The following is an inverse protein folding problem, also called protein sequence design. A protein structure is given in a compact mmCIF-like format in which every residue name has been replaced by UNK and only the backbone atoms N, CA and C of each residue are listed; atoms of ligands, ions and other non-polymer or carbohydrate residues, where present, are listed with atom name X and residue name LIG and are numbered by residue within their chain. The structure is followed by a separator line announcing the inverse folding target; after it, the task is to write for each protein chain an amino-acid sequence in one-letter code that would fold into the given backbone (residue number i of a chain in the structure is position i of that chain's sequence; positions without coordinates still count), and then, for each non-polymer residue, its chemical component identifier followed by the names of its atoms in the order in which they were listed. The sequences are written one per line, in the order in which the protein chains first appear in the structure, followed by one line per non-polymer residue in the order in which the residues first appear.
data_IF_525065809820
#
_entry.id   IF_525065809820
#
_cell.length_a   1.000
_cell.length_b   1.000
_cell.length_c   1.000
_cell.angle_alpha   90.00
_cell.angle_beta   90.00
_cell.angle_gamma   90.00
#
_symmetry.space_group_name_H-M   'P 1'
#
loop_
_entity.id
_entity.type
_entity.pdbx_description
1 polymer ?
#
# COMPACT_ATOMS: atom_id res chain seq x y z
N UNK A 1 13.50 -4.88 -6.83
CA UNK A 1 13.45 -5.37 -5.41
C UNK A 1 14.41 -5.85 -4.68
N UNK A 2 15.65 -5.76 -5.00
CA UNK A 2 16.79 -5.64 -4.37
C UNK A 2 17.10 -4.58 -3.44
N UNK A 3 16.46 -3.15 -3.92
CA UNK A 3 16.87 -2.38 -3.02
C UNK A 3 15.93 -2.74 -1.52
N UNK A 4 14.45 -3.40 -1.66
CA UNK A 4 13.68 -2.96 -0.43
C UNK A 4 14.47 -4.59 0.47
N UNK A 5 15.07 -5.46 -0.42
CA UNK A 5 15.83 -7.03 0.41
C UNK A 5 16.91 -6.33 1.27
N UNK A 6 17.59 -5.13 1.12
CA UNK A 6 18.99 -5.17 1.39
C UNK A 6 18.93 -5.16 2.93
N UNK A 7 18.13 -4.57 3.48
CA UNK A 7 18.27 -4.69 5.16
C UNK A 7 18.47 -5.98 5.69
N UNK A 8 18.07 -7.52 4.75
CA UNK A 8 17.95 -8.47 5.11
C UNK A 8 19.66 -9.06 4.85
N UNK A 9 19.95 -10.24 5.77
CA UNK A 9 21.13 -10.90 5.23
C UNK A 9 21.35 -11.52 4.36
N UNK A 10 22.05 -12.05 3.59
CA UNK A 10 21.69 -12.85 2.55
C UNK A 10 21.19 -14.19 2.29
N UNK A 11 21.21 -14.77 3.59
CA UNK A 11 20.40 -16.09 3.71
C UNK A 11 19.21 -15.84 3.48
N UNK A 12 18.50 -14.51 3.60
CA UNK A 12 17.25 -14.26 3.70
C UNK A 12 16.46 -13.49 2.62
N UNK A 13 17.53 -12.74 2.15
CA UNK A 13 17.30 -12.28 1.01
C UNK A 13 17.49 -13.07 -0.21
N UNK A 14 17.87 -14.21 -0.74
CA UNK A 14 17.08 -15.11 -1.72
C UNK A 14 15.90 -15.93 -1.61
N UNK A 15 15.81 -16.87 -0.37
CA UNK A 15 13.87 -16.99 -0.66
C UNK A 15 13.36 -15.82 -1.06
N UNK A 16 13.49 -14.70 -0.12
CA UNK A 16 12.39 -13.76 -0.19
C UNK A 16 12.48 -13.03 -1.85
N UNK A 17 12.99 -12.78 -2.40
CA UNK A 17 13.61 -12.72 -3.80
C UNK A 17 12.51 -13.45 -4.94
N UNK A 18 13.14 -15.17 -4.70
CA UNK A 18 12.24 -16.38 -5.31
C UNK A 18 10.77 -15.72 -4.88
N UNK A 19 10.27 -15.70 -4.21
CA UNK A 19 8.68 -15.90 -3.26
C UNK A 19 7.76 -14.70 -4.46
N UNK A 20 8.91 -13.34 -4.87
CA UNK A 20 8.55 -12.62 -5.58
C UNK A 20 8.39 -12.72 -7.14
N UNK A 21 9.11 -14.05 -7.78
CA UNK A 21 9.71 -14.15 -8.60
C UNK A 21 8.57 -14.11 -9.92
N UNK A 22 7.04 -15.28 -9.12
CA UNK A 22 6.05 -15.25 -9.57
C UNK A 22 5.17 -13.96 -10.03
N UNK A 23 5.33 -12.71 -9.11
CA UNK A 23 4.55 -11.91 -9.68
C UNK A 23 5.07 -10.93 -10.78
N UNK A 24 6.82 -11.26 -10.98
CA UNK A 24 7.63 -10.32 -12.00
C UNK A 24 6.89 -11.42 -13.02
N UNK A 25 6.55 -12.37 -13.41
CA UNK A 25 6.14 -13.45 -14.53
C UNK A 25 4.60 -12.95 -15.13
N UNK A 26 3.92 -12.66 -13.92
CA UNK A 26 2.28 -12.29 -13.86
C UNK A 26 2.34 -11.19 -14.50
N UNK A 27 3.51 -9.78 -13.91
CA UNK A 27 3.46 -8.41 -14.73
C UNK A 27 2.48 -8.08 -13.44
N UNK A 28 2.49 -8.37 -12.34
CA UNK A 28 1.88 -7.69 -11.22
C UNK A 28 2.40 -6.44 -10.73
N UNK A 29 1.95 -5.39 -9.65
CA UNK A 29 2.46 -4.34 -9.17
C UNK A 29 2.97 -4.26 -7.61
N UNK A 30 2.56 -5.46 -6.63
CA UNK A 30 2.58 -5.52 -5.45
C UNK A 30 4.01 -5.08 -5.03
N UNK A 31 4.99 -5.76 -5.84
CA UNK A 31 6.23 -5.17 -5.51
C UNK A 31 6.55 -3.50 -5.74
N UNK A 32 5.59 -2.68 -6.59
CA UNK A 32 5.97 -1.35 -6.55
C UNK A 32 5.23 -0.89 -5.42
N UNK A 33 4.14 -1.39 -5.28
CA UNK A 33 2.89 -1.29 -3.81
C UNK A 33 4.55 -1.45 -2.84
N UNK A 34 4.91 -2.66 -2.24
CA UNK A 34 5.70 -2.61 -1.30
C UNK A 34 6.80 -1.69 -1.32
N UNK A 35 7.03 -0.85 -2.56
CA UNK A 35 8.49 0.31 -2.53
C UNK A 35 7.43 1.23 -2.16
N UNK A 36 6.70 2.18 -3.04
CA UNK A 36 5.42 2.88 -2.41
C UNK A 36 5.16 3.03 -1.24
N UNK A 37 5.12 1.82 0.31
CA UNK A 37 4.64 1.95 1.05
C UNK A 37 5.88 2.80 1.28
N UNK A 38 7.03 1.80 1.44
CA UNK A 38 8.38 2.56 2.29
C UNK A 38 8.54 3.83 1.85
N UNK A 39 8.97 4.34 0.75
CA UNK A 39 9.14 5.67 0.30
C UNK A 39 7.76 6.45 0.60
N UNK A 40 6.12 5.88 0.59
CA UNK A 40 4.92 6.96 1.33
C UNK A 40 5.36 7.54 2.69
N UNK A 41 6.05 6.77 3.75
CA UNK A 41 5.80 6.80 4.79
C UNK A 41 7.14 8.15 5.19
N UNK A 42 8.26 8.44 3.82
CA UNK A 42 8.68 9.40 4.06
C UNK A 42 8.46 10.61 2.95
N UNK A 43 8.43 10.71 1.96
CA UNK A 43 7.21 11.09 0.71
C UNK A 43 5.89 11.03 0.66
N UNK A 44 4.94 11.76 1.27
CA UNK A 44 3.75 11.24 1.20
C UNK A 44 2.93 11.19 -0.09
N UNK A 45 3.42 11.81 -1.08
CA UNK A 45 3.21 12.24 -2.46
C UNK A 45 3.05 10.72 -3.01
N UNK A 46 4.22 9.59 -2.41
CA UNK A 46 4.19 8.46 -3.21
C UNK A 46 2.80 7.38 -2.96
N UNK A 47 2.25 7.33 -2.34
CA UNK A 47 0.85 7.07 -1.97
C UNK A 47 -0.01 7.48 -2.62
N UNK A 48 0.15 8.62 -3.63
CA UNK A 48 -0.77 8.44 -4.96
C UNK A 48 -0.59 7.60 -5.90
N UNK A 49 0.37 6.32 -5.93
CA UNK A 49 0.99 5.61 -6.74
C UNK A 49 0.00 4.35 -6.15
N UNK A 50 -0.53 4.14 -5.04
CA UNK A 50 -0.84 3.18 -4.41
C UNK A 50 -2.57 3.17 -4.50
N UNK A 51 -2.81 4.58 -3.94
CA UNK A 51 -4.35 4.69 -4.23
C UNK A 51 -4.74 5.09 -5.80
N UNK A 52 -4.23 5.54 -6.90
CA UNK A 52 -4.42 5.26 -8.12
C UNK A 52 -4.80 4.05 -8.70
N UNK A 53 -3.65 3.05 -8.60
CA UNK A 53 -3.56 1.98 -8.59
C UNK A 53 -4.63 0.71 -8.09
N UNK A 54 -4.55 0.76 -6.80
CA UNK A 54 -5.26 0.24 -5.98
C UNK A 54 -5.62 0.61 -4.76
N UNK A 55 -6.88 1.33 -4.86
CA UNK A 55 -7.22 2.38 -4.21
C UNK A 55 -7.50 1.34 -2.96
N UNK A 56 -7.81 0.78 -2.46
CA UNK A 56 -7.77 -0.40 -1.00
C UNK A 56 -6.16 -0.28 -0.11
N UNK A 57 -5.40 -0.36 -1.09
CA UNK A 57 -3.33 -0.28 -0.24
C UNK A 57 -3.72 1.14 -0.56
N UNK A 58 -3.93 2.02 -0.62
CA UNK A 58 -4.07 3.39 0.25
C UNK A 58 -4.92 3.14 1.47
N UNK A 59 -4.53 2.52 2.17
CA UNK A 59 -4.94 2.68 3.56
C UNK A 59 -3.68 3.43 4.70
N UNK A 60 -2.69 3.15 3.52
CA UNK A 60 -1.45 3.86 4.93
C UNK A 60 -1.62 5.26 4.99
N UNK A 61 -2.42 6.19 3.91
CA UNK A 61 -2.72 7.46 4.20
C UNK A 61 -3.00 8.06 5.57
N UNK A 62 -3.93 6.93 5.81
CA UNK A 62 -4.43 6.81 7.26
C UNK A 62 -2.97 7.00 8.58
N UNK A 63 -2.29 6.16 8.32
CA UNK A 63 -1.19 6.93 9.50
C UNK A 63 -0.60 8.01 9.63
N UNK A 64 -0.63 9.16 8.68
CA UNK A 64 -0.72 10.49 9.03
C UNK A 64 -1.92 11.05 10.00
N UNK A 65 -3.44 10.62 8.97
CA UNK A 65 -4.11 11.27 10.19
C UNK A 65 -4.12 10.64 11.57
N UNK A 66 -3.72 9.48 11.58
CA UNK A 66 -3.92 8.80 13.09
C UNK A 66 -2.93 9.55 13.80
N UNK A 67 -1.51 9.83 13.45
CA UNK A 67 -0.79 10.91 14.50
C UNK A 67 -0.94 12.53 14.55
N UNK A 68 -1.59 12.51 13.71
CA UNK A 68 -2.71 13.98 13.41
C UNK A 68 -1.58 15.17 13.05
N UNK A 69 -0.49 14.20 11.56
CA UNK A 69 0.48 14.91 10.61
C UNK A 69 -0.56 15.31 9.61
N UNK A 70 -1.14 16.42 9.81
CA UNK A 70 -1.81 17.03 8.59
C UNK A 70 -1.15 17.06 7.55
N UNK A 71 -0.06 18.06 7.55
CA UNK A 71 0.63 18.61 6.62
C UNK A 71 0.79 17.08 5.90
N UNK A 72 1.54 16.20 6.11
CA UNK A 72 2.14 14.69 5.20
C UNK A 72 0.84 14.50 5.04
N UNK A 73 -0.67 14.40 5.78
CA UNK A 73 -1.84 13.91 4.96
C UNK A 73 -2.03 14.61 3.56
N UNK A 74 -2.13 15.86 3.90
CA UNK A 74 -2.54 16.74 2.53
C UNK A 74 -1.46 17.28 1.57
N UNK A 75 -0.38 16.80 1.80
CA UNK A 75 0.52 16.52 0.89
C UNK A 75 0.55 15.11 -0.40
N UNK A 76 0.17 14.15 0.29
CA UNK A 76 -0.52 12.71 0.13
C UNK A 76 -1.70 13.06 -1.12
N UNK A 77 -2.34 13.21 0.11
CA UNK A 77 -3.84 13.39 -0.55
C UNK A 77 -3.96 14.51 -2.03
N UNK A 78 -3.50 15.70 -1.58
CA UNK A 78 -3.46 16.98 -2.12
C UNK A 78 -1.77 16.44 -4.07
N UNK A 79 -1.23 15.80 -3.78
CA UNK A 79 -0.22 15.04 -4.93
C UNK A 79 -1.39 14.06 -5.48
N UNK A 80 -2.05 13.10 -5.30
CA UNK A 80 -3.04 12.22 -5.85
C UNK A 80 -4.14 13.12 -6.29
N UNK A 81 -4.74 13.84 -5.71
CA UNK A 81 -5.94 14.98 -6.33
C UNK A 81 -5.50 15.73 -7.43
N UNK A 82 -3.87 16.22 -7.49
CA UNK A 82 -3.28 17.35 -8.88
C UNK A 82 -3.54 15.85 -9.72
N UNK A 83 -2.69 14.96 -9.40
CA UNK A 83 -2.62 14.06 -10.34
C UNK A 83 -4.74 13.77 -11.02
N UNK A 84 -5.37 13.40 -10.26
CA UNK A 84 -6.56 13.20 -10.83
C UNK A 84 -6.66 14.33 -11.67
N UNK A 85 -7.05 15.47 -11.39
CA UNK A 85 -7.39 16.81 -11.72
C UNK A 85 -6.81 17.17 -13.22
N UNK A 86 -5.77 16.69 -13.37
CA UNK A 86 -4.79 16.88 -14.87
C UNK A 86 -5.30 15.69 -15.49
N UNK A 87 -5.08 14.66 -15.29
CA UNK A 87 -5.67 13.31 -15.79
C UNK A 87 -7.19 13.46 -16.43
N UNK A 88 -8.02 13.72 -15.29
CA UNK A 88 -9.35 14.10 -16.12
C UNK A 88 -9.29 15.19 -17.12
N UNK A 89 -8.64 16.51 -17.07
CA UNK A 89 -8.51 17.89 -17.80
C UNK A 89 -8.52 17.02 -19.09
N UNK A 90 -7.59 15.72 -19.24
CA UNK A 90 -6.46 15.05 -20.90
C UNK A 90 -8.28 14.25 -21.16
N UNK A 91 -8.50 13.39 -19.93
CA UNK A 91 -9.56 12.62 -20.82
C UNK A 91 -10.56 12.28 -19.44
N UNK A 92 -11.31 12.82 -19.78
CA UNK A 92 -12.87 13.11 -18.89
C UNK A 92 -13.93 11.78 -19.06
N UNK A 93 -13.64 11.13 -19.92
CA UNK A 93 -14.66 9.77 -20.65
C UNK A 93 -13.61 8.68 -19.40
N UNK A 94 -12.46 8.90 -20.28
CA UNK A 94 -11.75 7.23 -18.98
C UNK A 94 -11.78 7.25 -17.77
N UNK A 95 -12.20 8.57 -17.31
CA UNK A 95 -12.62 8.07 -15.80
C UNK A 95 -13.99 7.69 -15.67
N UNK A 96 -14.75 8.28 -16.24
CA UNK A 96 -16.16 7.67 -15.99
C UNK A 96 -16.18 6.18 -16.04
N UNK A 97 -15.63 5.50 -17.76
CA UNK A 97 -15.14 4.10 -17.97
C UNK A 97 -14.59 3.54 -16.87
N UNK A 98 -13.88 4.02 -16.43
CA UNK A 98 -13.07 3.53 -14.82
C UNK A 98 -14.01 2.99 -13.53
N UNK A 99 -14.67 4.41 -13.46
CA UNK A 99 -15.80 3.97 -12.28
C UNK A 99 -16.46 3.16 -13.06
N UNK A 100 -16.85 2.96 -13.91
CA UNK A 100 -18.11 2.09 -14.12
C UNK A 100 -17.51 0.68 -14.23
N UNK A 101 -16.11 0.37 -14.09
CA UNK A 101 -15.46 -0.83 -14.15
C UNK A 101 -15.74 -0.84 -13.28
N UNK A 102 -14.78 -0.14 -11.91
CA UNK A 102 -14.92 -0.61 -10.67
C UNK A 102 -16.09 -1.31 -9.99
N UNK A 103 -17.33 -0.51 -10.89
CA UNK A 103 -18.46 -1.27 -9.93
C UNK A 103 -18.87 -2.39 -10.98
N UNK A 104 -18.63 -2.50 -11.47
CA UNK A 104 -19.00 -3.64 -11.97
C UNK A 104 -18.52 -5.31 -11.93
N UNK A 105 -17.04 -4.88 -11.35
CA UNK A 105 -16.05 -5.95 -11.04
C UNK A 105 -15.91 -6.00 -9.63
N UNK A 106 -16.92 -5.20 -8.90
CA UNK A 106 -16.75 -4.97 -7.83
C UNK A 106 -17.19 -6.40 -6.38
N UNK A 107 -18.01 -7.53 -7.64
CA UNK A 107 -18.86 -8.97 -6.64
C UNK A 107 -17.49 -9.89 -7.79
N UNK A 108 -16.03 -9.45 -8.36
CA UNK A 108 -15.21 -10.34 -8.71
C UNK A 108 -14.74 -11.16 -8.33
N UNK A 109 -14.50 -10.54 -6.77
CA UNK A 109 -13.49 -11.28 -5.85
C UNK A 109 -13.96 -12.61 -5.20
N UNK A 110 -13.24 -13.25 -5.51
CA UNK A 110 -13.68 -15.05 -4.75
C UNK A 110 -13.60 -14.82 -3.23
N UNK A 111 -13.86 -14.07 -2.45
CA UNK A 111 -13.92 -13.54 -1.46
C UNK A 111 -15.53 -12.49 -1.03
N UNK A 112 -16.26 -12.62 -0.14
CA UNK A 112 -16.97 -12.69 -0.35
C UNK A 112 -17.44 -10.94 0.06
N UNK A 113 -18.11 -9.98 -0.06
CA UNK A 113 -18.21 -8.97 0.29
C UNK A 113 -17.90 -8.31 1.98
N UNK A 114 -18.77 -9.03 2.75
CA UNK A 114 -18.53 -9.06 4.11
C UNK A 114 -16.57 -9.24 4.39
N UNK A 115 -16.28 -10.74 4.17
CA UNK A 115 -15.36 -10.43 4.37
C UNK A 115 -14.25 -9.31 3.75
N UNK A 116 -14.09 -9.18 2.79
CA UNK A 116 -13.22 -7.71 2.20
C UNK A 116 -13.71 -6.54 3.23
N UNK A 117 -15.00 -6.37 3.60
CA UNK A 117 -15.18 -4.90 4.74
C UNK A 117 -14.79 -5.31 6.18
N UNK A 118 -14.70 -6.49 6.42
CA UNK A 118 -14.14 -6.91 7.69
C UNK A 118 -12.75 -6.66 7.89
N UNK A 119 -12.04 -6.97 6.57
CA UNK A 119 -10.51 -7.25 6.41
C UNK A 119 -10.11 -5.67 6.24
N UNK A 120 -10.89 -4.69 5.53
CA UNK A 120 -10.86 -3.43 5.39
C UNK A 120 -10.96 -2.57 6.54
N UNK A 121 -11.31 -2.89 7.72
CA UNK A 121 -11.55 -2.03 9.25
C UNK A 121 -10.54 -3.03 9.61
N UNK A 122 -10.21 -3.97 9.51
CA UNK A 122 -9.10 -4.62 10.68
C UNK A 122 -7.79 -4.07 9.83
N UNK A 123 -7.64 -3.80 8.35
CA UNK A 123 -6.46 -3.27 7.80
C UNK A 123 -6.57 -1.65 8.38
N UNK A 124 -7.49 -1.16 8.29
CA UNK A 124 -7.91 0.51 9.19
C UNK A 124 -7.23 0.54 10.99
N UNK A 125 -7.87 -0.60 11.86
CA UNK A 125 -7.31 -1.04 12.42
C UNK A 125 -5.33 -0.61 13.05
N UNK A 126 -5.39 -1.69 12.40
CA UNK A 126 -3.99 -2.05 12.24
C UNK A 126 -3.03 -0.77 12.16
N UNK A 127 -3.40 0.17 11.12
CA UNK A 127 -2.83 1.28 11.30
C UNK A 127 -2.95 2.70 11.61
N UNK A 128 -4.07 2.55 12.06
CA UNK A 128 -4.56 3.27 13.44
C UNK A 128 -3.45 2.54 14.55
N UNK A 129 -3.32 1.37 15.39
CA UNK A 129 -2.90 0.89 16.32
C UNK A 129 -1.05 1.58 15.98
N UNK A 130 -0.40 1.23 14.57
CA UNK A 130 0.67 1.13 14.15
C UNK A 130 1.34 2.54 14.28
N UNK A 131 0.10 3.39 14.04
CA UNK A 131 0.51 4.81 13.97
C UNK A 131 0.39 5.30 15.40
N UNK A 132 -0.21 5.08 16.21
CA UNK A 132 -0.24 5.35 17.95
C UNK A 132 1.03 4.64 18.48
N UNK A 133 0.89 3.46 18.26
CA UNK A 133 2.08 3.14 19.21
C UNK A 133 3.73 3.07 17.89
N UNK A 134 3.50 3.83 17.21
CA UNK A 134 4.96 4.21 16.40
C UNK A 134 5.48 2.98 15.29
N UNK A 135 4.58 1.65 15.45
CA UNK A 135 4.91 0.37 14.79
C UNK A 135 4.77 0.81 13.11
N UNK A 136 5.86 1.11 12.31
CA UNK A 136 5.30 1.55 10.90
C UNK A 136 5.67 0.57 10.22
N UNK A 137 6.02 -1.12 10.94
CA UNK A 137 6.05 -2.11 10.02
C UNK A 137 4.69 -2.47 9.67
N UNK A 138 3.59 -2.13 10.52
CA UNK A 138 2.31 -2.62 10.90
C UNK A 138 1.30 -2.44 9.41
N UNK A 139 2.13 -1.41 8.67
CA UNK A 139 1.72 -0.87 7.29
C UNK A 139 1.38 -1.50 6.05
N UNK A 140 2.23 -2.23 5.98
CA UNK A 140 2.48 -3.38 4.96
C UNK A 140 1.26 -5.01 5.51
N UNK A 141 1.53 -5.23 6.21
CA UNK A 141 0.30 -6.65 6.93
C UNK A 141 -1.21 -5.63 6.37
N UNK A 142 -1.60 -4.50 7.03
CA UNK A 142 -2.59 -3.42 6.72
C UNK A 142 -3.22 -3.59 5.33
N UNK A 143 -2.07 -3.14 4.32
CA UNK A 143 -2.34 -3.10 2.41
C UNK A 143 -2.35 -4.74 2.49
N UNK A 144 -1.67 -5.32 2.94
CA UNK A 144 -2.24 -6.91 2.41
C UNK A 144 -3.39 -7.14 2.91
N UNK A 145 -3.83 -7.13 4.06
CA UNK A 145 -5.38 -7.55 4.65
C UNK A 145 -6.56 -6.38 3.25
N UNK A 146 -6.03 -5.40 3.33
CA UNK A 146 -6.96 -4.22 2.32
C UNK A 146 -6.75 -4.43 0.95
N UNK A 147 -6.17 -5.53 0.49
CA UNK A 147 -5.87 -5.80 -1.38
C UNK A 147 -7.11 -7.02 -1.46
N UNK A 148 -7.97 -6.22 -2.17
CA UNK A 148 -9.21 -6.88 -3.00
C UNK A 148 -8.56 -8.19 -3.38
N UNK A 149 -8.00 -8.83 -3.76
CA UNK A 149 -7.40 -10.25 -3.98
C UNK A 149 -6.62 -10.57 -2.96
N UNK A 150 -6.77 -11.43 -1.87
CA UNK A 150 -6.23 -12.18 -0.87
C UNK A 150 -5.96 -13.56 -1.08
N UNK A 151 -6.86 -14.62 -1.83
CA UNK A 151 -6.81 -16.00 -2.12
C UNK A 151 -5.27 -16.32 -2.96
N UNK A 152 -4.89 -15.52 -3.25
CA UNK A 152 -3.18 -15.51 -4.28
C UNK A 152 -2.42 -15.25 -3.11
N UNK A 153 -1.44 -15.62 -3.26
CA UNK A 153 0.39 -15.72 -2.96
C UNK A 153 0.76 -14.17 -3.14
N UNK A 154 0.57 -13.99 -4.16
CA UNK A 154 1.20 -12.59 -4.75
C UNK A 154 0.89 -11.37 -3.89
N UNK A 155 -0.23 -10.68 -3.22
CA UNK A 155 -0.38 -9.44 -2.30
C UNK A 155 0.46 -9.90 -1.11
N UNK A 156 1.10 -10.89 -0.65
CA UNK A 156 2.13 -10.86 0.52
C UNK A 156 3.67 -10.50 -0.08
N UNK A 157 3.78 -10.58 -1.16
CA UNK A 157 5.29 -9.74 -1.63
C UNK A 157 5.42 -8.02 -1.16
N UNK A 158 3.84 -7.41 -0.64
CA UNK A 158 3.82 -6.34 -0.03
C UNK A 158 4.63 -6.15 1.55
N UNK A 159 5.02 -7.48 1.81
CA UNK A 159 5.50 -7.75 3.56
C UNK A 159 6.84 -7.14 3.18
N UNK A 160 7.84 -7.30 2.01
CA UNK A 160 9.07 -7.39 1.89
C UNK A 160 9.32 -5.60 2.18
N UNK A 161 8.45 -4.66 2.32
CA UNK A 161 8.75 -3.73 2.61
C UNK A 161 9.22 -3.64 4.45
N UNK A 162 8.35 -4.73 4.83
CA UNK A 162 8.52 -4.79 6.62
C UNK A 162 10.22 -4.63 7.01
N UNK A 163 11.19 -5.33 6.17
CA UNK A 163 12.80 -4.62 7.26
C UNK A 163 13.10 -3.37 6.97
N UNK A 164 12.46 -2.78 6.16
CA UNK A 164 12.95 -1.31 6.20
C UNK A 164 11.36 -0.40 6.94
N UNK A 165 10.45 -0.73 7.10
CA UNK A 165 9.28 -0.09 7.93
C UNK A 165 10.19 -0.16 9.53
N UNK A 166 11.28 -1.24 9.72
CA UNK A 166 11.33 -1.58 11.18
C UNK A 166 12.53 -0.92 11.47
N UNK A 167 12.96 -0.36 10.26
CA UNK A 167 14.26 0.46 10.64
C UNK A 167 13.89 2.30 10.82
N UNK A 168 12.86 2.62 10.24
CA UNK A 168 11.97 3.89 10.52
C UNK A 168 11.74 4.24 11.81
N UNK A 169 10.86 2.26 12.63
CA UNK A 169 10.50 2.49 13.73
C UNK A 169 11.58 2.65 14.77
N UNK A 170 12.84 2.20 14.58
CA UNK A 170 13.85 2.41 15.46
C UNK A 170 14.82 3.82 15.16
N UNK A 171 14.71 4.30 14.19
CA UNK A 171 15.09 5.95 14.20
C UNK A 171 14.33 7.19 14.86
N UNK A 172 12.87 6.30 15.15
CA UNK A 172 11.91 7.68 15.76
C UNK A 172 11.98 7.49 17.29
N UNK A 173 12.79 6.32 17.87
CA UNK A 173 13.22 6.57 19.17
C UNK A 173 14.24 7.17 19.55
N UNK A 174 15.09 7.21 18.66
CA UNK A 174 16.72 8.30 19.43
C UNK A 174 16.32 9.91 19.01
N UNK A 175 15.41 9.98 18.87
CA UNK A 175 14.95 11.94 18.97
C UNK A 175 14.15 11.82 20.13
#
# INVERSE_FOLDING_TARGET
MIWLVRPLRARWAIPVCLLCLPELVVGNIYILLAAATVVGMRRPAAWSFAVLTKVTTGVGLLWFAARGDWKRLIQGSGATLLIVVVSYAVDPTAWSDWIQFLLANSSGTPDSGISFVVRCLIAVALVVIGARKQWPFLVAPAMVLASPVLVSFVPWTILIAVPRLLLEGSTGKRQ
#
